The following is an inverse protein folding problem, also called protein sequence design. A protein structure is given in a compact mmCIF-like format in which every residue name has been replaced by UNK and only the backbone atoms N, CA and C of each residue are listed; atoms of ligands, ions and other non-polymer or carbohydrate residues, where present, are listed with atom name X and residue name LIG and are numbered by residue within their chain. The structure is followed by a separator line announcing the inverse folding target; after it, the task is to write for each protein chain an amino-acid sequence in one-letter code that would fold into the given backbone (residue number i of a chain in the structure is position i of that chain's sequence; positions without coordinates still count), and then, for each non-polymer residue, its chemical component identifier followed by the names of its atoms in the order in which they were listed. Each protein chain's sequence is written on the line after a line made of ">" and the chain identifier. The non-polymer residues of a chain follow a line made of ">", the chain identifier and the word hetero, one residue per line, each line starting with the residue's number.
data_IF_910475739108
#
_entry.id   IF_910475739108
#
_cell.length_a   1.000
_cell.length_b   1.000
_cell.length_c   1.000
_cell.angle_alpha   90.00
_cell.angle_beta   90.00
_cell.angle_gamma   90.00
#
_symmetry.space_group_name_H-M   'P 1'
#
loop_
_entity.id
_entity.type
_entity.pdbx_description
1 polymer ?
#
# COMPACT_ATOMS: atom_id res chain seq x y z
N UNK A 1 31.47 -37.11 -5.04
CA UNK A 1 30.24 -36.23 -5.70
C UNK A 1 29.42 -35.56 -4.62
N UNK A 2 29.49 -34.18 -5.03
CA UNK A 2 28.84 -32.83 -3.98
C UNK A 2 27.20 -33.66 -4.22
N UNK A 3 26.44 -33.49 -3.10
CA UNK A 3 25.13 -33.75 -3.29
C UNK A 3 24.55 -32.32 -3.68
N UNK A 4 24.63 -31.85 -4.94
CA UNK A 4 23.53 -31.18 -5.68
C UNK A 4 22.53 -30.73 -4.82
N UNK A 5 22.07 -29.66 -4.14
CA UNK A 5 21.03 -29.84 -3.77
C UNK A 5 19.67 -29.61 -4.30
N UNK A 6 18.53 -29.98 -3.56
CA UNK A 6 17.25 -30.59 -4.57
C UNK A 6 16.57 -29.15 -5.27
N UNK A 7 16.94 -27.36 -4.09
CA UNK A 7 16.42 -26.55 -4.95
C UNK A 7 17.04 -26.45 -6.38
N UNK A 8 18.29 -26.54 -6.97
CA UNK A 8 18.84 -26.17 -7.92
C UNK A 8 18.50 -27.34 -9.11
N UNK A 9 17.78 -28.32 -8.52
CA UNK A 9 17.46 -29.15 -9.94
C UNK A 9 16.01 -28.62 -10.29
N UNK A 10 15.45 -27.95 -8.90
CA UNK A 10 13.88 -27.52 -9.53
C UNK A 10 14.05 -26.25 -10.22
N UNK A 11 15.15 -25.43 -9.55
CA UNK A 11 15.37 -24.32 -10.48
C UNK A 11 15.72 -24.39 -11.91
N UNK A 12 16.30 -25.45 -12.37
CA UNK A 12 16.88 -25.73 -13.75
C UNK A 12 15.97 -26.53 -14.59
N UNK A 13 14.62 -26.92 -13.87
CA UNK A 13 13.70 -27.68 -14.30
C UNK A 13 12.94 -26.55 -14.31
N UNK A 14 12.15 -25.32 -13.55
CA UNK A 14 11.70 -23.94 -14.09
C UNK A 14 12.48 -23.30 -15.33
N UNK A 15 13.78 -22.94 -15.28
CA UNK A 15 14.07 -22.70 -16.15
C UNK A 15 14.20 -23.17 -18.09
N UNK A 16 13.85 -24.39 -17.89
CA UNK A 16 13.96 -25.14 -19.41
C UNK A 16 12.47 -24.97 -19.87
N UNK A 17 11.30 -24.68 -18.45
CA UNK A 17 10.10 -24.95 -18.73
C UNK A 17 9.86 -23.67 -19.63
N UNK A 18 10.54 -22.84 -19.40
CA UNK A 18 10.39 -21.38 -20.06
C UNK A 18 9.78 -20.15 -19.03
N UNK A 19 9.99 -19.00 -19.31
CA UNK A 19 9.65 -17.94 -18.26
C UNK A 19 8.18 -16.90 -19.45
N UNK A 20 8.61 -17.07 -20.39
CA UNK A 20 7.80 -16.07 -21.30
C UNK A 20 7.53 -16.14 -22.59
N UNK A 21 7.90 -16.65 -23.48
CA UNK A 21 7.97 -16.66 -24.99
C UNK A 21 8.46 -18.12 -25.67
N UNK A 22 8.95 -18.80 -25.02
CA UNK A 22 9.22 -20.00 -25.30
C UNK A 22 8.63 -21.30 -24.54
N UNK A 23 7.41 -21.86 -24.71
CA UNK A 23 7.25 -22.58 -23.40
C UNK A 23 7.11 -24.14 -24.00
N UNK A 24 8.36 -24.99 -23.71
CA UNK A 24 8.40 -26.07 -24.56
C UNK A 24 6.82 -27.29 -23.77
N UNK A 25 6.68 -27.70 -24.53
CA UNK A 25 5.76 -28.94 -24.90
C UNK A 25 6.63 -29.67 -23.82
N UNK A 26 5.46 -30.56 -22.61
CA UNK A 26 5.48 -31.31 -22.03
C UNK A 26 6.31 -32.66 -22.03
N UNK A 27 6.09 -32.89 -24.14
CA UNK A 27 6.88 -34.26 -25.01
C UNK A 27 8.12 -33.61 -25.06
N UNK A 28 8.34 -32.60 -25.09
CA UNK A 28 9.75 -31.85 -25.59
C UNK A 28 10.60 -31.92 -24.18
N UNK A 29 10.33 -31.45 -23.50
CA UNK A 29 10.08 -31.10 -21.70
C UNK A 29 11.12 -32.89 -21.36
N UNK A 30 9.86 -33.84 -21.45
CA UNK A 30 10.36 -35.33 -21.24
C UNK A 30 11.61 -35.79 -21.45
N UNK A 31 11.48 -35.58 -23.21
CA UNK A 31 12.90 -35.64 -23.97
C UNK A 31 14.21 -35.29 -23.67
N UNK A 32 14.10 -33.70 -23.00
CA UNK A 32 15.67 -32.92 -22.77
C UNK A 32 16.00 -33.54 -21.34
N UNK A 33 15.06 -34.06 -20.59
CA UNK A 33 14.90 -34.52 -19.07
C UNK A 33 15.67 -36.14 -19.30
N UNK A 34 15.08 -36.75 -20.21
CA UNK A 34 15.96 -37.82 -20.37
C UNK A 34 16.96 -37.94 -20.98
N UNK A 35 17.85 -36.70 -21.80
CA UNK A 35 19.34 -36.58 -22.30
C UNK A 35 20.00 -36.03 -21.37
N UNK A 36 19.42 -35.27 -20.25
CA UNK A 36 20.11 -34.55 -19.13
C UNK A 36 20.42 -35.44 -17.78
N UNK A 37 19.15 -36.30 -18.02
CA UNK A 37 18.99 -37.33 -16.48
C UNK A 37 20.76 -38.40 -16.96
N UNK A 38 20.41 -38.63 -18.10
CA UNK A 38 21.07 -39.68 -18.41
C UNK A 38 22.67 -39.30 -18.56
N UNK A 39 22.83 -38.59 -19.39
CA UNK A 39 24.69 -38.16 -20.11
C UNK A 39 24.57 -36.68 -19.40
N UNK A 40 24.10 -35.94 -18.17
CA UNK A 40 24.55 -35.18 -17.11
C UNK A 40 24.05 -35.41 -15.81
N UNK A 41 23.39 -36.53 -15.33
CA UNK A 41 23.37 -37.14 -14.36
C UNK A 41 22.22 -35.88 -12.82
N UNK A 42 21.90 -34.93 -14.38
CA UNK A 42 20.79 -34.25 -13.76
C UNK A 42 19.88 -34.46 -13.26
N UNK A 43 19.23 -34.73 -11.91
CA UNK A 43 17.90 -35.63 -11.50
C UNK A 43 17.02 -34.63 -11.23
N UNK A 44 16.51 -34.08 -12.71
CA UNK A 44 15.54 -33.12 -13.04
C UNK A 44 13.93 -33.86 -12.84
N UNK A 45 13.36 -33.14 -11.88
CA UNK A 45 12.03 -33.54 -11.95
C UNK A 45 10.93 -33.29 -12.67
N UNK A 46 9.90 -34.78 -12.75
CA UNK A 46 8.79 -34.65 -13.67
C UNK A 46 8.39 -33.26 -13.89
N UNK A 47 7.85 -32.99 -15.31
CA UNK A 47 7.10 -31.51 -15.68
C UNK A 47 5.50 -31.33 -14.79
N UNK A 48 5.32 -32.18 -14.18
CA UNK A 48 3.83 -32.24 -13.15
C UNK A 48 4.69 -31.58 -11.63
N UNK A 49 5.59 -31.99 -11.42
CA UNK A 49 6.34 -31.61 -10.32
C UNK A 49 6.50 -30.35 -10.23
N UNK A 50 7.17 -29.40 -11.37
CA UNK A 50 7.53 -28.46 -11.71
C UNK A 50 6.71 -27.36 -11.44
N UNK A 51 5.74 -27.93 -12.11
CA UNK A 51 4.03 -26.90 -12.65
C UNK A 51 3.30 -26.85 -11.21
N UNK A 52 3.49 -27.98 -10.12
CA UNK A 52 3.27 -28.21 -8.40
C UNK A 52 3.78 -27.01 -7.93
N UNK A 53 4.96 -27.31 -7.98
CA UNK A 53 6.00 -25.62 -7.68
C UNK A 53 6.14 -24.56 -7.70
N UNK A 54 5.41 -24.39 -9.25
CA UNK A 54 5.40 -22.97 -10.20
C UNK A 54 3.88 -22.55 -9.56
N UNK A 55 2.90 -23.56 -9.54
CA UNK A 55 1.50 -23.08 -8.74
C UNK A 55 1.83 -22.99 -7.50
N UNK A 56 2.69 -23.56 -6.28
CA UNK A 56 2.92 -22.83 -4.92
C UNK A 56 3.36 -21.86 -5.01
N UNK A 57 4.43 -21.28 -5.15
CA UNK A 57 4.88 -20.70 -5.67
C UNK A 57 4.41 -19.03 -5.90
N UNK A 58 3.01 -18.96 -7.07
CA UNK A 58 2.14 -18.55 -7.25
C UNK A 58 1.34 -18.07 -6.37
N UNK A 59 0.85 -19.00 -6.11
CA UNK A 59 -0.47 -18.91 -4.65
C UNK A 59 0.41 -18.56 -3.42
N UNK A 60 1.76 -18.71 -3.05
CA UNK A 60 2.19 -17.79 -2.03
C UNK A 60 2.81 -16.59 -2.55
N UNK A 61 2.58 -16.09 -3.43
CA UNK A 61 2.81 -14.48 -3.95
C UNK A 61 1.91 -14.20 -4.22
N UNK A 62 0.56 -14.72 -4.08
CA UNK A 62 -0.74 -14.20 -4.51
C UNK A 62 -1.04 -13.60 -6.01
N UNK A 63 -0.02 -14.35 -7.03
CA UNK A 63 -0.49 -14.28 -8.42
C UNK A 63 -1.21 -15.08 -8.95
N UNK A 64 -2.52 -14.77 -8.55
CA UNK A 64 -3.58 -15.50 -9.87
C UNK A 64 -3.61 -15.39 -10.95
N UNK A 65 -3.28 -16.30 -11.84
CA UNK A 65 -3.69 -16.33 -13.10
C UNK A 65 -4.69 -16.54 -13.58
N UNK A 66 -5.78 -15.22 -14.64
CA UNK A 66 -7.02 -15.16 -14.94
C UNK A 66 -6.94 -15.46 -16.43
N UNK A 67 -8.36 -16.21 -16.55
CA UNK A 67 -8.18 -16.55 -18.00
C UNK A 67 -9.35 -15.21 -18.64
N UNK A 68 -8.94 -14.75 -19.68
CA UNK A 68 -9.63 -13.77 -20.15
C UNK A 68 -9.59 -13.86 -21.57
N UNK A 69 -10.63 -13.51 -22.30
CA UNK A 69 -10.98 -13.36 -23.96
C UNK A 69 -10.30 -12.04 -24.16
N UNK A 70 -8.94 -12.16 -25.25
CA UNK A 70 -8.34 -10.98 -26.02
C UNK A 70 -9.45 -10.37 -26.97
N UNK A 71 -9.34 -9.28 -26.98
CA UNK A 71 -10.08 -8.09 -28.16
C UNK A 71 -10.07 -9.15 -29.09
N UNK A 72 -9.58 -10.21 -29.74
CA UNK A 72 -9.82 -10.99 -30.67
C UNK A 72 -10.66 -12.27 -30.51
N UNK A 73 -11.32 -12.12 -29.31
CA UNK A 73 -11.97 -13.74 -28.78
C UNK A 73 -11.38 -14.61 -28.88
N UNK A 74 -9.48 -14.63 -28.70
CA UNK A 74 -9.21 -15.96 -27.97
C UNK A 74 -8.93 -15.63 -26.63
N UNK A 75 -8.90 -16.48 -25.88
CA UNK A 75 -8.75 -17.03 -24.43
C UNK A 75 -7.00 -17.41 -24.12
N UNK A 76 -6.83 -16.11 -23.11
CA UNK A 76 -5.26 -15.81 -22.96
C UNK A 76 -5.47 -15.72 -21.36
N UNK A 77 -4.29 -16.48 -20.94
CA UNK A 77 -4.22 -16.64 -19.43
C UNK A 77 -3.22 -15.23 -18.64
N UNK A 78 -3.90 -14.53 -18.33
CA UNK A 78 -3.18 -12.92 -17.72
C UNK A 78 -2.72 -12.85 -16.13
N UNK A 79 -1.89 -12.28 -15.63
CA UNK A 79 -1.82 -12.25 -14.66
C UNK A 79 -2.47 -10.81 -13.79
N UNK A 80 -2.71 -10.79 -13.09
CA UNK A 80 -3.11 -9.31 -12.50
C UNK A 80 -2.34 -8.40 -12.12
N UNK A 81 -2.54 -7.56 -13.20
CA UNK A 81 -1.63 -6.56 -12.95
C UNK A 81 -1.37 -5.40 -12.05
N UNK A 82 -2.73 -5.44 -11.19
CA UNK A 82 -2.51 -5.01 -10.13
C UNK A 82 -1.35 -5.30 -8.90
N UNK A 83 -1.50 -6.96 -8.74
CA UNK A 83 -1.13 -7.34 -7.87
C UNK A 83 0.60 -7.60 -8.37
N UNK A 84 1.09 -7.82 -9.44
CA UNK A 84 1.91 -7.26 -10.31
C UNK A 84 2.98 -6.10 -9.88
N UNK A 85 2.03 -4.73 -10.50
CA UNK A 85 2.04 -3.64 -9.89
C UNK A 85 2.32 -3.43 -8.25
N UNK A 86 1.47 -3.81 -7.67
CA UNK A 86 1.72 -4.13 -6.10
C UNK A 86 3.33 -4.38 -5.36
N UNK A 87 3.35 -6.06 -6.56
CA UNK A 87 4.95 -6.55 -5.85
C UNK A 87 6.31 -5.51 -5.83
N UNK A 88 5.70 -4.94 -7.46
CA UNK A 88 6.92 -4.24 -7.93
C UNK A 88 7.43 -2.97 -6.78
N UNK A 89 6.12 -2.10 -6.55
CA UNK A 89 6.30 -0.83 -5.89
C UNK A 89 7.09 -1.51 -4.45
N UNK A 90 6.18 -2.41 -4.04
CA UNK A 90 7.17 -2.80 -2.52
C UNK A 90 8.22 -3.00 -2.50
N UNK A 91 9.21 -2.98 -3.69
CA UNK A 91 10.50 -3.40 -3.61
C UNK A 91 11.46 -2.42 -3.01
N UNK A 92 12.00 -2.70 -1.84
CA UNK A 92 13.17 -1.47 -1.05
C UNK A 92 13.96 -0.44 -2.16
N UNK A 93 14.09 -0.95 -3.50
CA UNK A 93 15.08 -0.83 -4.49
C UNK A 93 14.25 0.23 -4.95
N UNK A 94 13.12 0.38 -5.74
CA UNK A 94 11.64 1.10 -5.84
C UNK A 94 11.84 2.51 -5.05
N UNK A 95 11.16 2.16 -3.73
CA UNK A 95 10.58 3.21 -3.03
C UNK A 95 11.37 4.18 -3.23
N UNK A 96 12.99 4.65 -3.25
CA UNK A 96 13.53 5.65 -3.40
C UNK A 96 12.86 6.92 -4.28
N UNK A 97 12.43 6.28 -5.45
CA UNK A 97 12.38 6.74 -7.08
C UNK A 97 10.79 6.91 -6.85
N UNK A 98 10.15 7.06 -5.58
CA UNK A 98 8.91 6.99 -5.96
C UNK A 98 8.61 7.97 -4.95
N UNK A 99 7.71 9.38 -5.41
CA UNK A 99 7.27 10.42 -4.64
C UNK A 99 5.60 10.05 -3.59
N UNK A 100 5.84 9.70 -2.38
CA UNK A 100 4.66 9.42 -1.47
C UNK A 100 3.64 10.64 -1.17
N UNK A 101 4.61 11.86 -1.41
CA UNK A 101 3.21 13.06 -1.05
C UNK A 101 3.26 13.73 -2.16
N UNK A 102 1.76 14.55 -2.52
CA UNK A 102 1.53 15.42 -3.26
C UNK A 102 2.57 16.48 -3.43
N UNK A 103 2.61 17.44 -4.62
CA UNK A 103 2.95 18.42 -4.38
C UNK A 103 2.13 19.67 -5.12
N UNK A 104 2.04 20.80 -4.21
CA UNK A 104 1.31 21.70 -4.93
C UNK A 104 2.83 22.55 -5.54
N UNK A 105 2.14 22.58 -6.60
CA UNK A 105 3.02 23.46 -7.86
C UNK A 105 2.60 24.79 -8.38
N UNK A 106 0.81 24.91 -7.89
CA UNK A 106 0.04 26.08 -7.94
C UNK A 106 -0.27 26.07 -9.64
N UNK A 107 0.42 25.13 -10.40
CA UNK A 107 0.08 24.72 -11.77
C UNK A 107 0.95 24.95 -13.05
N UNK A 108 2.37 25.55 -12.10
CA UNK A 108 3.15 25.59 -13.24
C UNK A 108 4.78 24.77 -12.89
N UNK A 109 4.87 24.38 -13.70
CA UNK A 109 5.92 23.54 -14.37
C UNK A 109 5.81 22.23 -14.13
N UNK A 110 4.72 21.33 -14.42
CA UNK A 110 4.28 20.29 -13.92
C UNK A 110 4.93 18.98 -14.67
N UNK A 111 5.91 18.06 -14.40
CA UNK A 111 6.64 17.35 -15.06
C UNK A 111 6.68 15.76 -14.53
N UNK A 112 5.74 15.99 -12.84
CA UNK A 112 5.68 14.62 -12.53
C UNK A 112 4.29 14.23 -12.22
N UNK A 113 4.22 13.19 -11.37
CA UNK A 113 2.86 12.61 -11.19
C UNK A 113 2.49 13.26 -9.72
N UNK A 114 3.48 13.24 -8.95
CA UNK A 114 3.33 13.65 -7.16
C UNK A 114 2.40 15.16 -7.80
N UNK A 115 2.69 16.04 -8.76
CA UNK A 115 2.50 17.27 -9.25
C UNK A 115 0.76 17.60 -9.79
N UNK A 116 0.13 16.29 -9.81
CA UNK A 116 -0.79 16.22 -10.63
C UNK A 116 -1.68 17.05 -9.48
N UNK A 117 -3.02 17.52 -9.98
CA UNK A 117 -3.83 18.44 -8.96
C UNK A 117 -4.84 17.34 -8.62
N UNK A 118 -5.30 16.08 -9.55
CA UNK A 118 -5.61 15.12 -8.92
C UNK A 118 -5.81 14.38 -8.20
N UNK A 119 -3.79 14.19 -7.75
CA UNK A 119 -3.15 13.84 -6.50
C UNK A 119 -3.91 14.99 -5.06
N UNK A 120 -3.79 15.53 -4.94
CA UNK A 120 -4.39 17.04 -3.80
C UNK A 120 -5.82 16.53 -4.02
N UNK A 121 -6.47 16.69 -4.83
CA UNK A 121 -8.06 16.63 -4.79
C UNK A 121 -8.61 15.01 -4.24
N UNK A 122 -7.90 14.13 -3.85
CA UNK A 122 -7.73 12.50 -3.97
C UNK A 122 -9.42 12.62 -3.11
N UNK A 123 -10.24 11.26 -2.54
CA UNK A 123 -10.93 11.08 -1.81
C UNK A 123 -9.69 10.53 -0.28
N UNK A 124 -10.79 10.86 0.94
CA UNK A 124 -10.14 10.83 1.96
C UNK A 124 -9.22 9.39 2.07
N UNK A 125 -9.97 8.13 1.62
CA UNK A 125 -9.35 7.11 1.56
C UNK A 125 -7.70 6.78 0.64
N UNK A 126 -7.86 8.07 -0.07
CA UNK A 126 -6.75 7.42 -1.29
C UNK A 126 -5.31 8.89 -0.86
N UNK A 127 -5.55 9.32 0.21
CA UNK A 127 -4.72 10.41 0.33
C UNK A 127 -3.37 9.65 1.43
N UNK A 128 -2.34 10.67 1.23
CA UNK A 128 -1.60 10.38 2.25
C UNK A 128 -2.02 10.38 3.23
N UNK A 129 -1.77 9.18 4.00
CA UNK A 129 -2.13 8.84 5.59
C UNK A 129 -0.99 8.99 6.59
N UNK A 130 0.04 9.47 6.09
CA UNK A 130 0.50 9.04 7.41
C UNK A 130 2.28 10.53 7.28
N UNK A 131 2.51 11.16 7.96
CA UNK A 131 3.90 11.91 8.03
C UNK A 131 4.86 11.40 8.70
N UNK A 132 6.31 11.17 8.59
CA UNK A 132 7.02 11.24 9.68
C UNK A 132 7.27 12.54 10.46
N UNK A 133 8.17 12.78 11.74
CA UNK A 133 8.69 13.89 12.42
C UNK A 133 9.52 13.34 13.40
N UNK A 134 10.66 13.55 13.56
CA UNK A 134 11.67 12.96 15.05
C UNK A 134 11.42 11.85 15.29
N UNK A 135 11.09 10.54 14.23
CA UNK A 135 10.81 9.35 14.81
C UNK A 135 9.04 9.49 14.87
N UNK A 136 8.51 10.33 15.23
CA UNK A 136 6.58 9.95 15.41
C UNK A 136 5.98 9.76 14.41
N UNK A 137 5.01 9.43 14.13
CA UNK A 137 4.21 8.86 13.18
C UNK A 137 2.45 9.66 13.60
N UNK A 138 2.62 10.80 12.00
CA UNK A 138 1.52 11.38 12.44
C UNK A 138 0.54 11.02 11.00
N UNK A 139 -0.67 10.74 11.85
CA UNK A 139 -1.69 9.90 10.49
C UNK A 139 -2.69 11.68 10.54
N UNK A 140 -3.48 11.47 9.04
CA UNK A 140 -4.45 12.36 8.73
C UNK A 140 -5.62 11.57 9.63
N UNK A 141 -6.48 13.15 9.75
CA UNK A 141 -7.72 12.70 10.49
C UNK A 141 -7.45 12.39 12.00
N UNK A 142 -6.34 12.54 12.98
CA UNK A 142 -5.46 12.08 13.91
C UNK A 142 -5.32 13.52 14.70
N UNK A 143 -5.67 14.17 15.70
CA UNK A 143 -5.13 15.47 16.78
C UNK A 143 -3.81 14.81 16.73
N UNK A 144 -3.18 15.93 16.77
CA UNK A 144 -1.83 16.71 16.88
C UNK A 144 -1.57 18.06 17.69
N UNK A 145 -0.71 17.97 18.58
CA UNK A 145 -0.18 18.89 19.31
C UNK A 145 1.05 19.51 18.75
N UNK A 146 1.51 20.85 18.06
CA UNK A 146 2.70 21.87 17.37
C UNK A 146 3.19 21.80 18.80
N UNK A 147 4.71 22.04 18.36
CA UNK A 147 5.87 22.67 19.66
C UNK A 147 5.01 24.23 20.12
N UNK A 148 4.34 25.25 19.49
CA UNK A 148 3.43 25.98 19.73
C UNK A 148 2.43 26.04 20.63
N UNK A 149 2.25 24.43 21.16
CA UNK A 149 1.06 23.65 22.00
C UNK A 149 -0.75 24.19 21.23
N UNK A 150 -0.66 24.45 20.17
CA UNK A 150 -1.91 24.25 19.54
C UNK A 150 -2.33 22.80 18.87
N UNK A 151 -3.47 22.77 18.46
CA UNK A 151 -4.37 21.22 18.91
C UNK A 151 -4.81 21.45 16.93
N UNK A 152 -4.11 21.02 16.49
CA UNK A 152 -4.49 21.13 14.95
C UNK A 152 -5.29 19.24 14.72
N UNK A 153 -5.80 19.11 13.40
CA UNK A 153 -6.17 17.74 12.88
C UNK A 153 -5.79 17.81 11.36
N UNK A 154 -4.56 17.30 11.20
CA UNK A 154 -4.40 17.57 9.59
C UNK A 154 -4.93 16.60 8.32
N UNK A 155 -5.74 17.37 7.92
CA UNK A 155 -6.49 17.08 6.75
C UNK A 155 -5.70 16.19 5.04
N UNK A 156 -5.01 17.07 4.90
CA UNK A 156 -3.96 16.91 3.79
C UNK A 156 -2.49 16.68 4.49
N UNK A 157 -1.44 15.97 3.59
CA UNK A 157 -0.06 16.56 3.92
C UNK A 157 0.38 16.78 2.12
N UNK A 158 1.30 17.81 1.80
CA UNK A 158 1.60 17.65 0.77
C UNK A 158 2.80 18.37 0.60
N UNK A 159 3.84 18.74 -0.58
CA UNK A 159 4.94 19.16 -0.56
C UNK A 159 4.65 21.06 -1.22
N UNK A 160 5.10 22.07 -0.18
CA UNK A 160 4.67 22.99 -0.43
C UNK A 160 6.01 23.72 -0.71
N UNK A 161 6.70 24.50 -1.71
CA UNK A 161 8.07 24.99 -1.72
C UNK A 161 8.82 24.53 -1.22
N UNK A 162 9.02 23.03 -1.86
CA UNK A 162 9.65 22.22 -1.07
C UNK A 162 10.00 21.28 0.30
N UNK A 163 8.99 22.10 1.10
CA UNK A 163 9.09 21.71 2.03
C UNK A 163 8.01 20.69 2.39
N UNK A 164 7.72 19.09 3.58
CA UNK A 164 6.56 18.75 3.65
C UNK A 164 5.48 19.88 4.81
N UNK A 165 4.71 19.44 4.30
CA UNK A 165 3.33 20.40 5.07
C UNK A 165 2.30 19.74 5.51
N UNK A 166 1.11 20.00 6.39
CA UNK A 166 -0.28 19.69 6.43
C UNK A 166 -1.08 20.84 6.43
N UNK A 167 -2.27 20.64 5.72
CA UNK A 167 -3.42 21.17 5.87
C UNK A 167 -4.26 20.45 7.18
N UNK A 168 -4.23 21.70 7.77
CA UNK A 168 -4.80 20.99 8.92
C UNK A 168 -6.04 21.92 9.15
N UNK A 169 -6.67 21.53 10.17
CA UNK A 169 -8.04 22.40 10.96
C UNK A 169 -7.95 22.79 11.96
N UNK A 170 -8.42 23.13 12.75
CA UNK A 170 -8.48 23.19 14.25
C UNK A 170 -10.02 23.02 14.38
N UNK A 171 -9.91 22.24 15.51
CA UNK A 171 -11.44 21.23 15.94
C UNK A 171 -12.19 22.37 16.92
N UNK A 172 -13.29 21.76 16.72
CA UNK A 172 -14.16 22.84 17.88
C UNK A 172 -14.24 21.85 19.00
N UNK A 173 -14.26 22.11 20.01
CA UNK A 173 -13.95 21.22 21.40
C UNK A 173 -15.57 21.46 21.88
N UNK A 174 -16.45 21.03 22.28
CA UNK A 174 -17.96 20.90 22.85
C UNK A 174 -18.17 20.12 23.63
N UNK A 175 -17.96 20.97 25.06
CA UNK A 175 -18.18 20.18 26.60
C UNK A 175 -19.77 19.54 25.95
N UNK A 176 -19.98 18.53 26.62
CA UNK A 176 -21.34 17.43 26.41
C UNK A 176 -21.58 17.08 27.62
N UNK A 177 -20.54 17.16 28.96
CA UNK A 177 -20.47 16.89 30.40
C UNK A 177 -19.63 17.93 31.26
N UNK A 178 -19.84 17.86 32.54
CA UNK A 178 -18.21 18.57 33.56
C UNK A 178 -16.98 17.72 33.19
N UNK A 179 -16.93 16.36 32.52
CA UNK A 179 -15.62 15.96 32.22
C UNK A 179 -15.44 15.88 30.47
N UNK A 180 -16.61 15.42 30.02
CA UNK A 180 -16.47 15.41 28.41
C UNK A 180 -16.69 16.10 27.68
N UNK A 181 -15.91 15.85 26.21
CA UNK A 181 -15.75 16.96 25.24
C UNK A 181 -15.95 16.12 23.96
N UNK A 182 -16.45 16.91 22.93
CA UNK A 182 -16.85 16.07 21.57
C UNK A 182 -15.48 16.63 21.16
N UNK A 183 -14.59 16.52 20.50
CA UNK A 183 -13.83 16.97 19.26
C UNK A 183 -14.89 16.65 17.76
N UNK A 184 -14.79 18.06 17.19
CA UNK A 184 -15.34 18.48 15.58
C UNK A 184 -14.77 19.10 14.84
N UNK A 185 -14.61 17.97 13.89
CA UNK A 185 -14.37 19.09 12.55
C UNK A 185 -15.54 18.89 11.45
N UNK A 186 -14.80 19.83 10.22
CA UNK A 186 -16.15 20.45 8.93
C UNK A 186 -15.83 19.12 8.17
N UNK A 187 -16.69 18.49 7.97
CA UNK A 187 -17.12 17.17 6.56
C UNK A 187 -16.75 17.90 5.31
N UNK A 188 -16.10 17.01 4.22
CA UNK A 188 -16.04 17.45 3.07
C UNK A 188 -15.20 18.73 2.45
N UNK A 189 -13.88 18.69 3.42
CA UNK A 189 -13.47 20.07 3.43
C UNK A 189 -12.41 19.54 2.20
N UNK A 190 -12.31 20.66 1.50
CA UNK A 190 -11.66 20.53 -0.11
C UNK A 190 -10.28 20.76 0.46
N UNK A 191 -9.32 20.81 -1.15
CA UNK A 191 -7.39 21.10 -0.29
C UNK A 191 -7.66 22.76 -0.56
N UNK A 192 -8.23 23.49 -1.27
CA UNK A 192 -8.32 25.05 -1.50
C UNK A 192 -9.53 25.88 -0.32
N UNK A 193 -10.23 24.34 0.66
CA UNK A 193 -10.59 25.53 1.92
C UNK A 193 -9.64 26.49 2.57
N UNK A 194 -10.62 27.94 2.51
CA UNK A 194 -10.08 29.16 3.04
C UNK A 194 -9.90 28.71 4.76
N UNK A 195 -10.58 28.07 5.57
CA UNK A 195 -10.82 27.77 6.76
C UNK A 195 -9.21 26.00 6.91
N UNK A 196 -8.87 25.94 5.91
CA UNK A 196 -7.49 25.33 6.72
C UNK A 196 -6.13 25.91 6.62
N UNK A 197 -5.56 25.76 7.97
CA UNK A 197 -4.81 26.32 7.95
C UNK A 197 -3.06 25.62 7.69
N UNK A 198 -2.47 26.05 7.32
CA UNK A 198 -0.72 25.64 6.21
C UNK A 198 0.10 25.38 7.47
N UNK A 199 0.17 24.23 8.18
CA UNK A 199 1.44 24.12 9.28
C UNK A 199 2.47 23.37 8.70
N UNK A 200 4.09 23.49 9.13
CA UNK A 200 5.01 22.78 8.50
C UNK A 200 4.76 21.44 9.51
N UNK A 201 5.28 20.10 8.60
CA UNK A 201 5.09 19.07 9.61
C UNK A 201 6.52 19.21 10.41
N UNK A 202 7.53 19.81 10.73
CA UNK A 202 8.20 19.96 11.45
C UNK A 202 8.26 20.54 13.00
N UNK A 203 6.72 21.27 12.85
CA UNK A 203 6.48 21.66 13.68
C UNK A 203 5.18 20.71 14.86
N UNK A 204 5.46 19.84 14.30
CA UNK A 204 4.66 18.39 15.11
C UNK A 204 5.24 18.35 16.27
N UNK A 205 4.52 18.16 17.39
CA UNK A 205 5.41 17.72 18.86
C UNK A 205 4.73 16.33 18.87
N UNK A 206 3.74 16.52 19.55
CA UNK A 206 2.90 15.36 20.28
C UNK A 206 1.81 14.83 19.40
N UNK A 207 1.92 13.46 19.19
CA UNK A 207 0.62 12.29 18.67
C UNK A 207 -0.07 12.20 19.31
N UNK A 208 -1.24 11.49 18.76
CA UNK A 208 -3.03 12.07 19.66
C UNK A 208 -2.42 11.45 21.34
N UNK A 209 -2.05 9.97 21.59
CA UNK A 209 -2.05 9.73 22.83
C UNK A 209 -1.23 10.26 23.82
N UNK A 210 -0.46 11.09 23.34
CA UNK A 210 0.65 12.17 24.29
C UNK A 210 0.05 13.39 24.46
N UNK A 211 -1.56 13.95 23.86
CA UNK A 211 -2.10 14.99 24.23
C UNK A 211 -2.66 14.99 25.07
N UNK A 212 -2.30 16.09 26.44
CA UNK A 212 -2.89 16.19 27.69
C UNK A 212 -4.02 17.86 27.33
N UNK A 213 -4.96 17.17 28.34
CA UNK A 213 -6.01 18.62 28.49
C UNK A 213 -6.31 18.20 29.80
N UNK A 214 -6.15 19.44 30.60
CA UNK A 214 -6.01 19.77 32.02
C UNK A 214 -5.34 18.35 32.47
N UNK A 215 -4.04 18.06 32.24
CA UNK A 215 -3.85 16.65 33.21
C UNK A 215 -4.11 15.06 33.04
N UNK A 216 -5.35 15.16 31.73
CA UNK A 216 -6.11 14.48 31.65
C UNK A 216 -5.70 14.07 29.85
N UNK A 217 -5.13 12.72 29.54
CA UNK A 217 -4.82 12.44 28.35
C UNK A 217 -6.45 12.57 27.12
N UNK A 218 -6.22 13.10 26.13
CA UNK A 218 -7.78 13.76 25.25
C UNK A 218 -8.31 12.48 25.04
N UNK A 219 -7.68 11.27 24.40
CA UNK A 219 -8.24 10.20 24.26
C UNK A 219 -9.28 9.81 25.72
N UNK A 220 -9.37 10.08 26.52
CA UNK A 220 -10.24 9.77 27.47
C UNK A 220 -10.99 10.71 27.65
N UNK A 221 -10.73 11.96 27.59
CA UNK A 221 -11.76 13.22 27.54
C UNK A 221 -12.99 13.03 26.51
N UNK A 222 -12.38 12.47 25.11
CA UNK A 222 -13.49 12.45 24.18
C UNK A 222 -13.67 11.09 24.00
N UNK A 223 -13.19 10.37 24.66
CA UNK A 223 -13.43 8.69 24.47
C UNK A 223 -13.16 8.03 23.19
N UNK A 224 -12.24 8.62 23.05
CA UNK A 224 -11.95 8.39 21.27
C UNK A 224 -13.15 8.31 20.26
N UNK A 225 -13.42 9.76 20.53
CA UNK A 225 -14.59 10.00 19.38
C UNK A 225 -14.02 11.39 18.74
N UNK A 226 -14.58 10.91 17.62
CA UNK A 226 -14.58 12.37 16.60
C UNK A 226 -15.52 12.49 15.35
N UNK A 227 -15.88 13.66 15.43
CA UNK A 227 -16.93 14.02 15.10
C UNK A 227 -17.29 14.94 13.85
N UNK A 228 -17.80 14.78 12.30
CA UNK A 228 -17.66 15.32 11.42
C UNK A 228 -18.85 16.02 11.30
N UNK A 229 -19.20 17.51 10.87
CA UNK A 229 -20.26 18.49 11.46
C UNK A 229 -20.68 19.37 10.15
N UNK A 230 -21.83 19.29 9.52
CA UNK A 230 -22.14 20.56 8.36
C UNK A 230 -22.34 21.53 8.67
N UNK A 231 -22.00 22.86 8.23
CA UNK A 231 -21.88 24.19 8.38
C UNK A 231 -23.19 24.29 9.16
N UNK A 232 -24.24 24.13 9.10
CA UNK A 232 -25.42 24.23 9.55
C UNK A 232 -25.32 23.36 11.18
N UNK A 233 -25.41 23.88 12.61
CA UNK A 233 -24.84 23.69 14.07
C UNK A 233 -26.54 22.54 14.28
N UNK A 234 -26.84 21.79 13.64
CA UNK A 234 -27.55 20.50 13.48
C UNK A 234 -27.16 19.49 14.17
N UNK A 235 -27.13 18.82 15.44
CA UNK A 235 -26.83 17.41 14.98
C UNK A 235 -27.23 16.58 14.40
N UNK A 236 -26.86 15.86 13.48
CA UNK A 236 -27.88 15.22 12.39
C UNK A 236 -28.12 13.60 13.22
N UNK A 237 -28.77 13.33 13.60
CA UNK A 237 -29.39 11.88 14.38
C UNK A 237 -29.28 11.13 13.75
N UNK A 238 -27.87 10.93 12.91
CA UNK A 238 -27.24 9.52 11.44
C UNK A 238 -25.57 10.66 11.46
N UNK A 239 -24.99 11.52 12.17
CA UNK A 239 -23.82 11.63 11.76
C UNK A 239 -22.65 9.94 11.35
N UNK A 240 -22.47 10.23 10.73
CA UNK A 240 -21.05 9.27 9.87
C UNK A 240 -20.37 9.36 10.65
N UNK A 241 -20.06 7.87 11.87
CA UNK A 241 -19.29 7.15 12.94
C UNK A 241 -17.95 7.67 11.83
N UNK A 242 -17.13 8.36 11.66
CA UNK A 242 -15.70 8.08 11.65
C UNK A 242 -16.00 6.58 12.88
N UNK A 243 -15.61 5.17 12.26
CA UNK A 243 -15.78 4.47 13.28
C UNK A 243 -14.32 4.38 14.44
N UNK A 244 -14.49 3.82 15.49
CA UNK A 244 -13.82 3.51 16.54
C UNK A 244 -12.49 3.81 15.99
N UNK A 245 -11.30 4.57 16.70
CA UNK A 245 -10.18 4.96 15.63
C UNK A 245 -9.23 3.84 15.08
N UNK A 246 -9.58 2.26 15.67
CA UNK A 246 -9.04 1.29 15.36
C UNK A 246 -9.87 0.71 14.03
N UNK A 247 -10.67 0.85 13.08
CA UNK A 247 -11.63 -0.14 12.30
C UNK A 247 -11.61 0.91 10.89
N UNK A 248 -10.24 1.72 10.90
CA UNK A 248 -9.53 2.26 9.48
C UNK A 248 -8.59 1.19 9.22
N UNK A 249 -8.32 0.65 9.64
CA UNK A 249 -7.17 -0.52 9.94
C UNK A 249 -8.00 -1.67 9.99
N UNK A 250 -9.02 -2.18 8.87
CA UNK A 250 -8.99 -3.60 8.86
C UNK A 250 -7.59 -4.55 8.85
N UNK A 251 -8.05 -5.40 10.44
CA UNK A 251 -6.78 -6.17 10.54
C UNK A 251 -6.25 -7.54 10.30
N UNK A 252 -7.42 -7.72 9.42
CA UNK A 252 -7.44 -8.92 8.63
C UNK A 252 -6.03 -8.70 7.02
N UNK A 253 -5.93 -7.69 6.79
CA UNK A 253 -4.80 -7.18 6.19
C UNK A 253 -3.23 -7.62 7.03
N UNK A 254 -3.09 -8.13 8.21
CA UNK A 254 -1.95 -7.86 8.74
C UNK A 254 -1.62 -9.44 9.24
N UNK A 255 -1.17 -9.98 8.29
CA UNK A 255 -0.02 -11.26 8.65
C UNK A 255 0.94 -10.64 9.08
N UNK A 256 1.12 -11.43 10.83
CA UNK A 256 1.99 -11.24 11.56
C UNK A 256 3.43 -11.74 10.82
N UNK A 257 4.25 -11.09 10.12
CA UNK A 257 5.85 -11.44 10.27
C UNK A 257 6.26 -11.63 11.52
N UNK A 258 6.73 -12.70 11.35
CA UNK A 258 7.10 -13.64 12.67
C UNK A 258 8.75 -13.99 12.34
N UNK A 259 9.11 -12.79 12.37
CA UNK A 259 10.85 -12.91 12.83
C UNK A 259 11.39 -11.42 11.78
N UNK A 260 11.61 -10.71 13.03
CA UNK A 260 12.63 -9.54 12.58
C UNK A 260 13.82 -9.67 12.10
N UNK A 261 14.48 -10.41 10.62
CA UNK A 261 15.66 -10.65 10.17
C UNK A 261 16.30 -8.90 9.82
N UNK A 262 17.28 -8.61 11.01
CA UNK A 262 18.42 -7.57 11.04
C UNK A 262 19.12 -7.52 10.03
N UNK A 263 19.09 -7.23 8.49
CA UNK A 263 19.36 -6.54 7.83
C UNK A 263 20.95 -5.46 8.14
N UNK A 264 21.66 -5.85 8.37
CA UNK A 264 22.88 -4.66 8.80
C UNK A 264 23.27 -4.11 7.27
N UNK A 265 22.85 -2.85 7.21
CA UNK A 265 23.69 -1.81 6.38
C UNK A 265 24.00 -0.56 6.66
N UNK A 266 25.48 -0.75 6.03
CA UNK A 266 26.02 0.96 7.11
C UNK A 266 25.08 2.27 6.59
N UNK A 267 25.15 2.86 7.68
CA UNK A 267 24.64 4.25 7.68
C UNK A 267 23.92 5.10 7.12
N UNK A 268 22.98 4.30 7.55
CA UNK A 268 21.15 5.26 7.34
C UNK A 268 20.37 3.87 8.08
N UNK A 269 19.65 4.51 9.05
CA UNK A 269 18.53 4.29 9.75
C UNK A 269 17.22 4.19 8.85
N UNK A 270 17.11 3.35 7.79
CA UNK A 270 15.94 2.98 6.77
C UNK A 270 15.09 2.33 7.78
N UNK A 271 14.48 2.25 8.85
CA UNK A 271 13.15 1.31 8.86
C UNK A 271 12.47 0.93 7.56
N UNK A 272 12.44 -0.35 7.41
CA UNK A 272 11.75 -1.32 6.18
C UNK A 272 10.54 -1.34 6.48
N UNK A 273 9.92 -0.59 7.30
CA UNK A 273 8.06 -0.63 7.56
C UNK A 273 7.43 0.02 6.88
N UNK A 274 7.77 1.72 7.20
CA UNK A 274 7.20 2.86 6.41
C UNK A 274 6.44 2.47 4.92
N UNK A 275 7.43 2.25 4.52
CA UNK A 275 7.39 2.80 2.91
C UNK A 275 6.28 1.52 2.13
N UNK A 276 7.26 0.11 2.67
CA UNK A 276 6.08 -0.69 2.38
C UNK A 276 4.57 -0.63 2.69
N UNK A 277 4.48 0.25 4.10
CA UNK A 277 2.87 0.24 4.28
C UNK A 277 2.29 1.18 3.73
N UNK A 278 2.96 2.74 3.63
CA UNK A 278 2.38 3.32 2.59
C UNK A 278 1.95 2.96 1.26
N UNK A 279 2.70 2.47 0.60
CA UNK A 279 2.43 1.64 -0.73
C UNK A 279 1.54 0.62 -0.78
N UNK A 280 1.55 -0.21 0.20
CA UNK A 280 0.23 -1.27 0.40
C UNK A 280 -1.04 -0.48 0.36
N UNK A 281 -1.20 0.39 0.98
CA UNK A 281 -2.61 1.30 1.33
C UNK A 281 -3.01 1.80 0.40
N UNK A 282 -2.40 2.35 -0.40
CA UNK A 282 -2.77 3.49 -1.58
C UNK A 282 -3.33 3.12 -2.94
N UNK A 283 -3.57 1.23 -3.28
CA UNK A 283 -3.97 0.57 -3.98
C UNK A 283 -5.08 -0.03 -3.84
N UNK A 284 -6.11 1.16 -3.71
CA UNK A 284 -7.48 0.32 -3.93
C UNK A 284 -8.77 0.62 -4.85
N UNK A 285 -9.59 0.86 -5.39
CA UNK A 285 -9.67 0.57 -6.86
C UNK A 285 -10.11 1.43 -7.86
N UNK A 286 -9.80 1.67 -8.90
CA UNK A 286 -10.34 2.17 -10.33
C UNK A 286 -10.73 1.59 -11.13
N UNK A 287 -11.66 1.56 -12.05
CA UNK A 287 -12.39 0.69 -12.57
C UNK A 287 -11.67 0.25 -13.85
N UNK A 288 -11.05 0.36 -14.11
CA UNK A 288 -9.98 0.41 -15.44
C UNK A 288 -8.86 -0.38 -15.18
N UNK A 289 -8.56 -1.36 -15.60
CA UNK A 289 -7.71 -2.27 -15.82
C UNK A 289 -7.35 -2.30 -16.63
N UNK A 290 -5.98 -1.82 -17.22
CA UNK A 290 -5.72 -2.21 -18.57
C UNK A 290 -4.80 -3.84 -18.29
N UNK A 291 -4.82 -4.44 -19.43
CA UNK A 291 -4.76 -6.19 -19.65
C UNK A 291 -3.35 -5.97 -20.16
N UNK A 292 -2.44 -6.43 -19.88
CA UNK A 292 -1.07 -6.93 -20.37
C UNK A 292 -1.48 -8.75 -20.81
N UNK A 293 -1.65 -8.74 -22.24
CA UNK A 293 -1.76 -9.82 -22.95
C UNK A 293 -0.48 -11.45 -22.67
N UNK A 294 -0.22 -12.55 -22.07
CA UNK A 294 0.52 -13.43 -22.61
C UNK A 294 0.03 -14.58 -23.49
N UNK A 295 0.60 -14.41 -24.37
CA UNK A 295 0.07 -16.09 -25.25
C UNK A 295 -0.16 -17.25 -24.53
N UNK A 296 -1.75 -18.11 -24.57
CA UNK A 296 -1.60 -18.91 -24.32
C UNK A 296 -1.52 -20.49 -25.48
N UNK A 297 -1.24 -21.24 -25.11
CA UNK A 297 -1.01 -21.68 -25.96
C UNK A 297 -2.02 -23.10 -25.69
N UNK A 298 -2.61 -23.31 -26.56
CA UNK A 298 -4.07 -24.55 -26.42
C UNK A 298 -3.09 -25.97 -26.71
N UNK A 299 -3.25 -26.78 -24.53
CA UNK A 299 -3.44 -28.01 -24.72
C UNK A 299 -4.61 -28.57 -25.16
N UNK A 300 -4.39 -29.46 -26.02
CA UNK A 300 -5.09 -30.62 -26.59
C UNK A 300 -6.06 -30.81 -25.87
N UNK A 301 -7.25 -30.89 -26.34
CA UNK A 301 -8.57 -31.62 -25.86
C UNK A 301 -7.98 -33.09 -26.14
N UNK A 302 -7.34 -34.20 -25.17
CA UNK A 302 -7.59 -35.43 -25.38
C UNK A 302 -9.07 -36.26 -24.93
N UNK A 303 -10.07 -36.40 -25.68
CA UNK A 303 -11.15 -37.64 -25.30
C UNK A 303 -10.26 -38.89 -25.51
N UNK A 304 -10.71 -39.38 -23.68
CA UNK A 304 -10.57 -40.60 -24.45
C UNK A 304 -11.85 -40.95 -23.02
#
# INVERSE_FOLDING_TARGET
>A
MEEETPEIKDFVGCLLVGYTRNLLSGTLFDQICLILNELCHLKIPAWSSIYWSQKRIRDLLGLEVKMQESVWGMPCAVLSSRRALQQHLAKPLVSPHIDFYPEDTKGVNQYKLSQSQKWLTMSPSLRTQMCVNNTKHFHNFEPLETYSKQLYVPIFFCIMDGELHAKCVIPTIRTTSWASYQLRIPQNIKFNDPTLFTVKTKEFAKEYPEIKQNNLPLSIICANKFFEVNGDNSPIHGGKRLGDFFHLISPSACMPMTHPETFRNAGTNIYPSTTLWQAYLQIYPTKNTTVMFLPCNRGYHERV
#
